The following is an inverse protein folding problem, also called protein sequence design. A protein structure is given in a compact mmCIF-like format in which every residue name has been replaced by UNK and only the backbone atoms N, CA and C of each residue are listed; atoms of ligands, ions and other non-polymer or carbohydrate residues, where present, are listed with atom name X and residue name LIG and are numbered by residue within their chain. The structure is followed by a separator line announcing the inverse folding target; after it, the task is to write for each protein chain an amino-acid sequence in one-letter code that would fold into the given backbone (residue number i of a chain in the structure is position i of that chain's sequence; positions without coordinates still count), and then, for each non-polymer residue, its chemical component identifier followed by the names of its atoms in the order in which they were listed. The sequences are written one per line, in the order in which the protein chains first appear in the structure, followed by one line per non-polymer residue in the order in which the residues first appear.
data_IF_490173977647
#
_entry.id   IF_490173977647
#
_cell.length_a   1.000
_cell.length_b   1.000
_cell.length_c   1.000
_cell.angle_alpha   90.00
_cell.angle_beta   90.00
_cell.angle_gamma   90.00
#
_symmetry.space_group_name_H-M   'P 1'
#
loop_
_entity.id
_entity.type
_entity.pdbx_description
1 polymer ?
#
# COMPACT_ATOMS: atom_id res chain seq x y z
N UNK A 1 8.74 -7.03 5.09
CA UNK A 1 7.96 -7.15 3.69
C UNK A 1 8.60 -7.63 2.43
N UNK A 2 9.56 -7.60 2.43
CA UNK A 2 10.12 -8.28 0.90
C UNK A 2 10.09 -9.74 0.98
N UNK A 3 9.97 -10.52 2.21
CA UNK A 3 10.20 -11.98 1.86
C UNK A 3 8.68 -12.36 1.34
N UNK A 4 7.10 -11.36 1.82
CA UNK A 4 6.10 -11.28 1.70
C UNK A 4 5.77 -11.27 -0.10
N UNK A 5 6.58 -10.19 -1.00
CA UNK A 5 6.42 -9.77 -1.61
C UNK A 5 7.43 -11.12 -2.86
N UNK A 6 8.58 -11.23 -2.49
CA UNK A 6 9.40 -12.34 -2.92
C UNK A 6 8.26 -13.52 -2.92
N UNK A 7 7.60 -13.73 -1.82
CA UNK A 7 6.86 -15.33 -1.83
C UNK A 7 5.61 -15.18 -3.16
N UNK A 8 5.52 -14.03 -3.29
CA UNK A 8 4.04 -13.67 -4.24
C UNK A 8 4.47 -13.86 -5.59
N UNK A 9 5.91 -13.21 -5.93
CA UNK A 9 7.43 -12.85 -6.96
C UNK A 9 6.44 -11.73 -7.69
N UNK A 10 5.51 -10.63 -6.78
CA UNK A 10 5.24 -9.21 -7.31
C UNK A 10 6.41 -8.10 -7.30
N UNK A 11 6.53 -7.10 -7.99
CA UNK A 11 7.42 -6.11 -8.48
C UNK A 11 6.21 -5.49 -6.98
N UNK A 12 7.67 -4.20 -6.91
CA UNK A 12 6.93 -2.96 -5.68
C UNK A 12 5.39 -2.68 -5.97
N UNK A 13 5.92 -2.24 -7.66
CA UNK A 13 4.76 -1.10 -8.21
C UNK A 13 3.39 -2.04 -8.42
N UNK A 14 3.49 -3.09 -8.33
CA UNK A 14 2.33 -4.25 -7.94
C UNK A 14 1.75 -4.25 -6.59
N UNK A 15 2.75 -4.02 -5.80
CA UNK A 15 2.39 -4.69 -4.49
C UNK A 15 1.95 -3.45 -3.65
N UNK A 16 2.32 -2.30 -4.07
CA UNK A 16 1.61 -0.58 -3.34
C UNK A 16 0.49 -0.64 -3.60
N UNK A 17 -0.46 -0.63 -4.63
CA UNK A 17 -1.90 -0.31 -4.66
C UNK A 17 -2.45 -1.81 -3.73
N UNK A 18 -1.93 -2.76 -3.78
CA UNK A 18 -2.79 -3.68 -2.77
C UNK A 18 -2.44 -3.27 -1.32
N UNK A 19 -1.53 -2.19 -0.88
CA UNK A 19 -1.35 -1.58 0.46
C UNK A 19 -2.19 -0.56 0.64
N UNK A 20 -2.65 0.28 -0.24
CA UNK A 20 -2.99 1.49 -0.66
C UNK A 20 -1.96 2.61 -0.67
N UNK A 21 -0.59 2.08 -0.72
CA UNK A 21 0.34 2.54 -0.84
C UNK A 21 1.06 3.14 -1.69
N UNK A 22 2.03 3.77 -1.65
CA UNK A 22 2.73 4.46 -3.46
C UNK A 22 3.80 3.40 -3.23
N UNK A 23 4.59 3.26 -4.49
CA UNK A 23 5.92 2.49 -4.74
C UNK A 23 6.85 2.99 -4.01
N UNK A 24 7.23 3.83 -3.36
CA UNK A 24 7.82 4.73 -3.38
C UNK A 24 8.20 4.80 -0.98
N UNK A 25 6.69 4.48 -0.78
CA UNK A 25 6.36 3.96 0.21
C UNK A 25 6.77 3.04 0.46
N UNK A 26 6.78 2.12 -0.09
CA UNK A 26 6.91 0.73 -0.07
C UNK A 26 8.81 0.22 -0.10
N UNK A 27 9.39 1.39 -0.96
CA UNK A 27 10.85 0.87 -0.80
C UNK A 27 11.33 1.79 0.56
N UNK A 28 10.92 2.88 0.85
CA UNK A 28 11.65 3.46 2.36
C UNK A 28 10.87 2.38 3.67
N UNK A 29 9.97 1.71 3.59
CA UNK A 29 9.59 0.58 4.47
C UNK A 29 10.85 -0.48 4.40
N UNK A 30 10.85 -1.09 3.18
CA UNK A 30 11.79 -2.08 3.25
C UNK A 30 13.20 -1.93 3.60
N UNK A 31 14.08 -0.67 3.28
CA UNK A 31 15.14 0.04 3.83
C UNK A 31 14.88 0.74 5.11
N UNK A 32 13.58 0.13 5.73
CA UNK A 32 14.02 0.46 7.22
C UNK A 32 13.55 2.09 7.58
N UNK A 33 13.30 2.94 6.45
CA UNK A 33 13.38 4.44 6.78
C UNK A 33 12.78 5.44 7.14
N UNK A 34 11.35 4.26 7.38
CA UNK A 34 9.84 4.84 8.19
C UNK A 34 8.88 3.26 8.16
N UNK A 35 8.06 3.77 9.52
CA UNK A 35 7.31 2.56 9.89
C UNK A 35 6.25 2.71 9.20
N UNK A 36 5.37 1.51 8.29
CA UNK A 36 3.89 1.72 8.14
C UNK A 36 3.14 2.08 8.64
N UNK A 37 2.02 2.89 8.53
CA UNK A 37 0.38 3.19 8.95
C UNK A 37 0.27 1.95 10.21
N UNK A 38 -0.65 1.74 10.75
CA UNK A 38 -1.57 0.73 11.73
C UNK A 38 -2.22 0.25 10.46
N UNK A 39 -2.73 1.02 9.60
CA UNK A 39 -3.57 0.45 8.28
C UNK A 39 -3.03 -0.51 7.23
N UNK A 40 -1.94 -0.62 6.79
CA UNK A 40 -0.91 -1.05 5.97
C UNK A 40 -0.27 -1.93 6.59
N UNK A 41 -0.32 -2.38 8.21
CA UNK A 41 0.11 -3.27 9.42
C UNK A 41 -1.10 -4.48 8.78
N UNK A 42 -2.54 -4.05 8.79
CA UNK A 42 -3.56 -4.95 9.14
C UNK A 42 -3.52 -5.34 7.64
N UNK A 43 -3.33 -4.48 6.84
CA UNK A 43 -3.13 -4.96 5.55
C UNK A 43 -2.52 -5.80 4.59
N UNK A 44 -1.18 -6.27 5.50
CA UNK A 44 0.09 -6.68 5.44
C UNK A 44 -0.24 -8.39 5.95
N UNK A 45 -0.63 -7.99 7.56
CA UNK A 45 -1.80 -9.32 8.03
C UNK A 45 -2.97 -10.20 6.93
N UNK A 46 -3.51 -9.03 6.79
CA UNK A 46 -4.50 -9.66 5.71
C UNK A 46 -3.99 -10.51 4.37
N UNK A 47 -3.48 -10.01 3.68
CA UNK A 47 -2.31 -10.25 2.84
C UNK A 47 -1.13 -11.39 2.37
N UNK A 48 -1.07 -11.46 4.06
CA UNK A 48 -0.18 -13.04 4.66
C UNK A 48 -1.16 -14.21 4.73
N UNK A 49 -2.60 -13.85 4.87
CA UNK A 49 -3.55 -14.87 5.05
C UNK A 49 -3.97 -15.35 3.81
N UNK A 50 -3.86 -14.41 2.75
CA UNK A 50 -4.20 -14.83 1.30
C UNK A 50 -3.39 -15.73 0.72
N UNK A 51 -3.54 -16.10 -0.44
CA UNK A 51 -3.11 -17.52 -1.00
C UNK A 51 -2.36 -16.53 -2.15
N UNK A 52 -1.65 -16.73 -2.82
CA UNK A 52 -0.92 -16.08 -3.97
C UNK A 52 -1.93 -16.18 -5.31
N UNK A 53 -2.53 -16.86 -5.50
CA UNK A 53 -3.75 -16.40 -7.04
C UNK A 53 -4.62 -15.34 -6.41
N UNK A 54 -5.44 -15.50 -4.64
CA UNK A 54 -6.00 -14.38 -4.58
C UNK A 54 -5.05 -13.02 -4.88
N UNK A 55 -3.99 -13.26 -4.37
CA UNK A 55 -2.93 -11.59 -4.67
C UNK A 55 -3.28 -11.08 -6.13
N UNK A 56 -2.49 -12.00 -7.06
CA UNK A 56 -2.62 -11.77 -8.21
C UNK A 56 -3.93 -11.56 -8.75
N UNK A 57 -4.61 -12.06 -8.43
CA UNK A 57 -6.07 -11.72 -9.01
C UNK A 57 -6.32 -10.36 -8.30
N UNK A 58 -6.25 -9.51 -7.58
CA UNK A 58 -6.22 -8.79 -6.87
C UNK A 58 -5.33 -7.36 -7.41
N UNK A 59 -4.00 -7.95 -7.82
CA UNK A 59 -3.18 -7.06 -8.72
C UNK A 59 -3.84 -7.03 -9.90
N UNK A 60 -4.53 -7.95 -10.38
CA UNK A 60 -4.91 -7.78 -12.23
C UNK A 60 -6.20 -6.62 -12.00
N UNK A 61 -7.14 -6.62 -10.96
CA UNK A 61 -8.08 -6.14 -11.22
C UNK A 61 -7.91 -4.39 -11.06
N UNK A 62 -6.37 -4.47 -10.23
CA UNK A 62 -5.60 -2.84 -9.77
C UNK A 62 -4.43 -2.75 -10.91
N UNK A 63 -4.53 -3.15 -11.80
CA UNK A 63 -3.91 -2.96 -13.29
C UNK A 63 -3.37 -1.30 -13.65
N UNK A 64 -1.86 -1.29 -14.04
CA UNK A 64 -0.94 -0.06 -14.07
C UNK A 64 -1.45 0.37 -14.60
N UNK A 65 -2.64 1.87 -13.87
CA UNK A 65 -2.49 3.27 -14.67
C UNK A 65 -1.40 3.94 -14.11
N UNK A 66 -0.54 3.85 -15.27
CA UNK A 66 0.70 4.63 -15.33
C UNK A 66 0.39 5.80 -14.60
N UNK A 67 1.80 6.08 -13.71
CA UNK A 67 2.23 7.13 -12.80
C UNK A 67 3.67 7.13 -12.95
N UNK A 68 4.11 8.01 -14.80
CA UNK A 68 4.93 8.56 -14.41
C UNK A 68 5.46 9.61 -13.41
N UNK A 69 7.13 10.08 -13.48
CA UNK A 69 7.28 10.62 -12.24
C UNK A 69 7.09 11.74 -12.08
N UNK A 70 6.83 12.42 -10.77
CA UNK A 70 6.94 13.58 -10.41
C UNK A 70 7.77 13.53 -9.15
N UNK A 71 9.31 13.77 -8.87
CA UNK A 71 10.20 14.59 -7.92
C UNK A 71 8.65 15.26 -6.80
N UNK A 72 8.84 15.10 -5.84
CA UNK A 72 8.66 16.23 -4.92
C UNK A 72 7.78 17.43 -4.56
N UNK A 73 6.33 17.04 -4.72
CA UNK A 73 5.70 17.85 -3.54
C UNK A 73 4.29 17.70 -2.48
N UNK A 74 4.30 18.61 -1.74
CA UNK A 74 3.37 17.80 -0.42
C UNK A 74 1.65 18.16 -0.38
N UNK A 75 0.82 17.23 -0.21
CA UNK A 75 -0.25 17.75 0.14
C UNK A 75 -0.87 16.37 0.64
N UNK A 76 -1.41 16.37 1.83
CA UNK A 76 -2.21 17.35 2.87
C UNK A 76 -3.55 17.52 2.10
N UNK A 77 -4.62 16.50 3.11
CA UNK A 77 -5.12 17.30 3.79
C UNK A 77 -6.90 16.92 3.09
N UNK A 78 -7.92 16.89 2.98
CA UNK A 78 -9.24 16.72 3.71
C UNK A 78 -10.42 15.70 2.95
N UNK A 79 -10.98 15.06 3.30
CA UNK A 79 -11.92 15.33 4.89
C UNK A 79 -12.81 13.77 4.74
N UNK A 80 -12.56 13.34 5.89
CA UNK A 80 -14.25 13.02 6.61
C UNK A 80 -14.15 13.36 7.73
N UNK A 81 -14.87 14.79 7.67
CA UNK A 81 -15.55 15.06 9.49
C UNK A 81 -16.79 14.90 9.59
N UNK A 82 -17.35 14.34 10.49
CA UNK A 82 -18.44 14.95 11.51
C UNK A 82 -18.84 13.55 12.12
N UNK A 83 -18.99 13.49 13.74
CA UNK A 83 -20.01 14.02 14.14
C UNK A 83 -19.87 14.78 15.33
N UNK A 84 -19.97 15.99 15.60
CA UNK A 84 -20.18 16.84 16.79
C UNK A 84 -21.61 16.29 17.05
N UNK A 85 -21.62 16.10 18.37
CA UNK A 85 -22.64 16.76 19.31
C UNK A 85 -22.61 17.34 21.01
N UNK A 86 -22.94 17.89 21.37
CA UNK A 86 -23.09 19.04 22.31
C UNK A 86 -23.71 18.83 23.63
N UNK A 87 -23.02 18.91 24.83
CA UNK A 87 -24.10 19.33 25.89
C UNK A 87 -22.74 19.89 26.70
#
# INVERSE_FOLDING_TARGET
MRKLREKFGLSREAFAPLLGASHQSVYSWERGSNRPRPEVIEKIAILRGMSKRQVLAVVEQHGPKAQKPAATEKKATKKKATKAVPE
#
